data_IF_901858468784
#
_entry.id   IF_901858468784
#
_cell.length_a   1.000
_cell.length_b   1.000
_cell.length_c   1.000
_cell.angle_alpha   90.00
_cell.angle_beta   90.00
_cell.angle_gamma   90.00
#
_symmetry.space_group_name_H-M   'P 1'
#
loop_
_entity.id
_entity.type
_entity.pdbx_description
1 polymer ?
#
# COMPACT_ATOMS: atom_id res chain seq x y z
N UNK A 1 46.11 -54.64 11.45
CA UNK A 1 46.04 -53.10 10.44
C UNK A 1 45.27 -52.48 10.55
N UNK A 2 45.04 -51.22 10.78
CA UNK A 2 43.45 -50.79 11.15
C UNK A 2 44.00 -50.34 9.65
N UNK A 3 41.95 -49.93 9.34
CA UNK A 3 41.57 -49.53 8.06
C UNK A 3 39.88 -49.14 8.74
N UNK A 4 39.76 -48.22 9.29
CA UNK A 4 38.36 -47.10 9.52
C UNK A 4 37.80 -47.12 7.72
N UNK A 5 37.15 -47.99 7.69
CA UNK A 5 36.33 -47.14 5.88
C UNK A 5 34.86 -46.16 6.96
N UNK A 6 35.49 -44.99 6.78
CA UNK A 6 34.22 -44.07 7.07
C UNK A 6 33.38 -44.21 6.50
N UNK A 7 31.62 -44.50 6.83
CA UNK A 7 31.00 -44.16 6.46
C UNK A 7 30.24 -42.15 6.95
N UNK A 8 30.29 -42.14 5.30
CA UNK A 8 30.06 -40.91 4.85
C UNK A 8 28.11 -40.72 5.16
N UNK A 9 27.99 -40.21 6.06
CA UNK A 9 26.51 -40.37 6.40
C UNK A 9 25.93 -38.83 5.10
N UNK A 10 25.51 -38.83 4.00
CA UNK A 10 24.98 -38.09 3.10
C UNK A 10 23.70 -37.72 4.31
N UNK A 11 23.95 -36.71 5.48
CA UNK A 11 22.83 -35.94 6.17
C UNK A 11 22.62 -34.66 4.85
N UNK A 12 21.48 -34.94 4.11
CA UNK A 12 20.90 -34.18 3.07
C UNK A 12 20.40 -32.74 3.81
N UNK A 13 21.59 -31.75 3.92
CA UNK A 13 20.62 -30.36 4.35
C UNK A 13 19.92 -30.03 3.38
N UNK A 14 18.59 -30.10 3.82
CA UNK A 14 17.71 -29.70 3.31
C UNK A 14 17.67 -28.08 3.86
N UNK A 15 18.43 -27.11 3.07
CA UNK A 15 18.49 -26.08 3.14
C UNK A 15 17.18 -25.07 3.16
N UNK A 16 16.15 -25.51 4.49
CA UNK A 16 15.34 -24.58 4.72
C UNK A 16 14.93 -22.97 4.34
N UNK A 17 15.22 -22.39 3.36
CA UNK A 17 14.96 -21.25 3.46
C UNK A 17 13.68 -20.42 4.01
N UNK A 18 13.46 -20.54 5.12
CA UNK A 18 12.19 -20.67 6.16
C UNK A 18 11.91 -18.75 6.35
N UNK A 19 12.67 -17.74 5.78
CA UNK A 19 12.46 -16.88 5.73
C UNK A 19 11.51 -15.54 5.06
N UNK A 20 10.94 -16.48 3.93
CA UNK A 20 10.09 -15.86 2.53
C UNK A 20 9.06 -15.68 3.16
N UNK A 21 7.96 -16.59 4.25
CA UNK A 21 6.47 -16.26 4.28
C UNK A 21 5.90 -15.71 5.45
N UNK A 22 6.92 -15.25 6.45
CA UNK A 22 6.46 -14.55 7.54
C UNK A 22 6.61 -13.36 7.35
N UNK A 23 7.92 -12.80 6.41
CA UNK A 23 7.88 -11.20 5.86
C UNK A 23 6.87 -10.65 4.86
N UNK A 24 6.68 -11.99 3.72
CA UNK A 24 5.61 -11.56 2.29
C UNK A 24 4.21 -11.80 3.22
N UNK A 25 3.86 -12.43 4.40
CA UNK A 25 2.04 -12.28 5.15
C UNK A 25 2.64 -10.74 5.74
N UNK A 26 3.63 -10.20 6.67
CA UNK A 26 3.43 -8.79 7.21
C UNK A 26 3.16 -8.02 6.29
N UNK A 27 3.43 -7.75 4.64
CA UNK A 27 3.37 -7.00 3.93
C UNK A 27 2.08 -6.91 3.19
N UNK A 28 1.36 -8.03 3.37
CA UNK A 28 -0.32 -8.28 2.95
C UNK A 28 -0.99 -7.94 3.92
N UNK A 29 -0.66 -8.31 5.05
CA UNK A 29 -1.70 -7.64 6.21
C UNK A 29 -1.41 -5.56 6.37
N UNK A 30 -0.16 -5.52 5.85
CA UNK A 30 0.05 -4.14 5.75
C UNK A 30 -0.50 -3.48 4.94
N UNK A 31 -0.65 -3.56 3.52
CA UNK A 31 -1.51 -3.22 2.33
C UNK A 31 -3.38 -3.63 2.68
N UNK A 32 -3.60 -4.81 3.48
CA UNK A 32 -5.59 -4.76 3.67
C UNK A 32 -5.78 -3.65 4.78
N UNK A 33 -4.72 -3.38 5.58
CA UNK A 33 -4.87 -2.81 7.06
C UNK A 33 -4.79 -1.05 6.31
N UNK A 34 -3.88 -0.57 5.60
CA UNK A 34 -3.94 0.36 4.56
C UNK A 34 -5.36 0.98 3.37
N UNK A 35 -5.74 0.04 2.85
CA UNK A 35 -6.82 -0.10 2.46
C UNK A 35 -8.04 0.45 3.46
N UNK A 36 -8.14 -0.59 4.00
CA UNK A 36 -9.41 -0.31 5.31
C UNK A 36 -9.03 1.40 5.71
N UNK A 37 -8.30 1.42 6.42
CA UNK A 37 -7.71 2.88 6.90
C UNK A 37 -7.54 4.72 5.59
N UNK A 38 -7.93 3.85 4.43
CA UNK A 38 -8.05 4.81 3.39
C UNK A 38 -9.33 5.30 3.30
N UNK A 39 -10.22 4.18 3.15
CA UNK A 39 -12.02 3.88 3.58
C UNK A 39 -12.60 4.48 4.35
N UNK A 40 -11.68 4.29 5.77
CA UNK A 40 -11.98 4.63 6.47
C UNK A 40 -11.86 6.32 6.95
N UNK A 41 -11.16 6.90 6.54
CA UNK A 41 -10.38 8.46 6.70
C UNK A 41 -11.30 9.16 5.91
N UNK A 42 -11.47 8.61 4.46
CA UNK A 42 -12.30 9.01 3.24
C UNK A 42 -14.03 9.41 3.97
N UNK A 43 -14.59 8.21 4.39
CA UNK A 43 -15.85 8.17 5.41
C UNK A 43 -15.92 8.80 6.36
N UNK A 44 -14.59 9.34 7.21
CA UNK A 44 -14.85 10.54 7.91
C UNK A 44 -15.24 11.56 7.44
N UNK A 45 -14.08 12.56 6.45
CA UNK A 45 -14.29 13.13 6.06
C UNK A 45 -16.17 13.39 4.95
N UNK A 46 -16.32 12.56 4.92
CA UNK A 46 -18.11 12.67 3.93
C UNK A 46 -18.90 12.69 5.13
N UNK A 47 -18.67 12.17 6.58
CA UNK A 47 -19.90 12.03 7.80
C UNK A 47 -19.17 13.82 8.32
N UNK A 48 -18.25 14.25 8.41
CA UNK A 48 -17.85 15.67 9.16
C UNK A 48 -18.55 16.65 8.35
N UNK A 49 -18.14 16.93 6.85
CA UNK A 49 -18.42 17.48 5.74
C UNK A 49 -19.78 17.37 4.99
N UNK A 50 -20.70 16.33 5.70
CA UNK A 50 -21.69 16.18 5.81
C UNK A 50 -22.79 17.33 5.30
N UNK A 51 -23.09 18.10 5.06
CA UNK A 51 -23.51 19.89 5.39
C UNK A 51 -22.83 20.10 3.91
N UNK A 52 -21.75 20.02 3.71
CA UNK A 52 -21.29 20.68 2.34
C UNK A 52 -21.36 19.86 1.16
N UNK A 53 -22.38 19.72 0.73
CA UNK A 53 -22.49 18.69 -0.69
C UNK A 53 -22.34 18.91 -1.58
N UNK A 54 -21.85 20.05 -2.07
CA UNK A 54 -20.91 20.59 -2.80
C UNK A 54 -19.42 20.34 -2.76
N UNK A 55 -18.71 20.37 -1.61
CA UNK A 55 -17.26 20.06 -1.25
C UNK A 55 -17.31 18.64 -1.61
N UNK A 56 -18.32 17.67 -0.93
CA UNK A 56 -18.60 16.25 -1.05
C UNK A 56 -18.30 15.42 -2.43
N UNK A 57 -19.27 16.00 -3.22
CA UNK A 57 -19.08 15.85 -4.68
C UNK A 57 -17.98 16.14 -6.04
N UNK A 58 -17.07 17.13 -4.82
CA UNK A 58 -16.23 17.42 -5.78
C UNK A 58 -14.77 16.37 -4.93
N UNK A 59 -14.69 15.67 -3.54
CA UNK A 59 -14.02 15.62 -2.92
C UNK A 59 -14.16 13.73 -3.67
N UNK A 60 -15.32 13.26 -3.41
CA UNK A 60 -15.65 11.90 -4.49
C UNK A 60 -15.43 11.90 -5.83
N UNK A 61 -15.63 12.70 -7.03
CA UNK A 61 -14.50 13.06 -8.21
C UNK A 61 -13.08 13.08 -8.36
N UNK A 62 -12.78 13.70 -7.12
CA UNK A 62 -11.25 13.52 -6.55
C UNK A 62 -11.03 12.38 -6.50
N UNK A 63 -11.40 11.77 -5.39
CA UNK A 63 -11.09 10.35 -5.29
C UNK A 63 -11.20 9.06 -6.19
N UNK A 64 -12.20 9.52 -7.39
CA UNK A 64 -12.46 8.23 -8.60
C UNK A 64 -11.22 8.50 -9.10
N UNK A 65 -11.16 9.78 -9.43
CA UNK A 65 -9.87 10.42 -10.35
C UNK A 65 -8.35 9.79 -9.68
N UNK A 66 -8.47 9.93 -8.45
CA UNK A 66 -6.94 9.03 -7.84
C UNK A 66 -6.85 7.34 -8.07
N UNK A 67 -8.12 6.83 -8.32
CA UNK A 67 -8.13 5.02 -8.62
C UNK A 67 -7.66 5.36 -9.38
N UNK A 68 -7.72 5.58 -10.95
CA UNK A 68 -7.33 5.44 -12.00
C UNK A 68 -6.04 6.52 -12.24
N UNK A 69 -5.77 7.21 -11.30
CA UNK A 69 -4.36 7.03 -11.09
C UNK A 69 -3.69 6.22 -10.70
N UNK A 70 -4.00 5.70 -9.57
CA UNK A 70 -2.99 4.77 -9.32
C UNK A 70 -3.13 3.74 -9.81
N UNK A 71 -3.98 3.07 -10.47
CA UNK A 71 -3.81 2.24 -11.46
C UNK A 71 -3.17 2.24 -12.80
N UNK A 72 -2.99 3.55 -13.63
CA UNK A 72 -2.09 4.00 -14.23
C UNK A 72 -0.57 4.28 -13.87
N UNK A 73 -0.41 4.34 -12.98
CA UNK A 73 0.98 4.27 -12.15
C UNK A 73 1.41 2.98 -12.05
N UNK A 74 0.63 2.04 -11.79
CA UNK A 74 1.00 1.18 -11.22
C UNK A 74 1.69 0.02 -12.56
N UNK A 75 1.00 0.61 -13.71
CA UNK A 75 1.03 -0.33 -15.22
C UNK A 75 2.04 0.61 -15.22
N UNK A 76 2.15 2.02 -15.42
CA UNK A 76 3.78 3.08 -16.05
C UNK A 76 4.88 2.31 -14.79
N UNK A 77 4.64 1.60 -13.62
CA UNK A 77 5.76 1.35 -13.06
C UNK A 77 6.07 -0.20 -13.40
N UNK A 78 5.36 -0.94 -13.63
CA UNK A 78 5.55 -2.38 -13.98
C UNK A 78 5.15 -2.44 -16.05
N UNK A 79 5.64 -1.82 -16.61
CA UNK A 79 5.01 -1.78 -18.35
C UNK A 79 4.46 -3.34 -18.96
N UNK A 80 5.27 -4.14 -19.15
CA UNK A 80 5.12 -5.35 -19.03
C UNK A 80 3.96 -6.05 -19.48
N UNK A 81 3.49 -6.62 -20.17
CA UNK A 81 2.12 -7.45 -20.33
C UNK A 81 2.50 -8.98 -19.43
N UNK A 82 3.32 -9.73 -19.38
CA UNK A 82 3.76 -10.81 -18.95
C UNK A 82 4.42 -10.39 -17.77
N UNK A 83 3.58 -9.29 -16.46
CA UNK A 83 4.10 -9.57 -15.23
C UNK A 83 5.41 -10.53 -14.33
N UNK A 84 4.71 -11.44 -14.35
CA UNK A 84 5.20 -12.79 -13.66
C UNK A 84 6.57 -13.47 -14.44
N UNK A 85 6.78 -13.29 -16.21
CA UNK A 85 8.07 -13.72 -17.18
C UNK A 85 8.91 -12.19 -16.85
N UNK A 86 8.72 -11.60 -16.81
CA UNK A 86 9.34 -9.96 -16.65
C UNK A 86 10.35 -10.07 -15.53
N UNK A 87 9.30 -9.83 -14.30
CA UNK A 87 9.73 -9.20 -12.94
C UNK A 87 9.61 -10.28 -11.83
N UNK A 88 9.46 -11.60 -11.97
CA UNK A 88 9.37 -12.41 -11.65
C UNK A 88 8.70 -13.17 -10.45
N UNK A 89 8.38 -14.28 -9.54
CA UNK A 89 8.21 -14.44 -8.16
C UNK A 89 7.60 -12.90 -7.22
N UNK A 90 8.76 -12.12 -6.91
CA UNK A 90 8.92 -11.09 -6.30
C UNK A 90 7.28 -10.09 -7.00
N UNK A 91 7.22 -10.13 -8.22
CA UNK A 91 5.79 -8.92 -8.76
C UNK A 91 5.00 -8.59 -7.82
N UNK A 92 4.66 -9.89 -6.70
CA UNK A 92 3.48 -9.57 -6.10
C UNK A 92 4.24 -9.02 -5.10
N UNK A 93 4.82 -9.17 -4.46
CA UNK A 93 5.38 -8.47 -3.17
C UNK A 93 5.85 -7.02 -3.93
N UNK A 94 6.08 -6.58 -4.58
CA UNK A 94 6.40 -5.14 -5.37
C UNK A 94 5.41 -4.27 -5.36
N UNK A 95 4.25 -5.33 -6.10
CA UNK A 95 3.23 -4.56 -6.49
C UNK A 95 2.61 -3.90 -5.08
N UNK A 96 2.46 -4.88 -4.22
CA UNK A 96 1.63 -4.91 -3.25
C UNK A 96 2.35 -3.61 -2.07
N UNK A 97 3.61 -3.45 -1.84
CA UNK A 97 4.26 -2.63 -1.94
C UNK A 97 4.35 -1.52 -2.00
N UNK A 98 4.49 -1.09 -3.26
CA UNK A 98 4.14 0.39 -4.01
C UNK A 98 2.64 0.66 -4.65
N UNK A 99 1.64 -0.22 -4.10
CA UNK A 99 0.34 -0.10 -3.78
C UNK A 99 -0.27 0.54 -2.29
N UNK A 100 0.81 0.05 -1.36
CA UNK A 100 0.34 0.77 0.27
C UNK A 100 0.99 1.94 -0.03
N UNK A 101 2.20 2.13 -0.43
CA UNK A 101 2.98 3.64 -0.73
C UNK A 101 2.16 4.89 -0.99
N UNK A 102 1.36 4.15 -2.27
CA UNK A 102 0.05 5.82 -2.86
C UNK A 102 -0.96 5.36 -2.41
N UNK A 103 -1.49 4.83 -1.58
CA UNK A 103 -2.36 4.62 -0.40
C UNK A 103 -2.21 5.51 1.26
N UNK A 104 -0.86 5.02 1.07
CA UNK A 104 -0.26 6.21 2.64
C UNK A 104 0.08 7.59 2.26
N UNK A 105 0.54 7.85 0.80
CA UNK A 105 0.27 9.05 0.58
C UNK A 105 -1.07 10.04 0.44
N UNK A 106 -2.10 9.24 -0.36
CA UNK A 106 -3.31 9.69 -0.15
C UNK A 106 -4.22 10.05 1.15
N UNK A 107 -3.62 8.73 2.44
CA UNK A 107 -4.47 9.01 3.53
C UNK A 107 -3.82 10.21 4.15
N UNK A 108 -2.18 10.56 3.87
CA UNK A 108 -1.55 11.39 4.20
C UNK A 108 -2.26 12.92 4.31
N UNK A 109 -2.91 12.98 2.96
CA UNK A 109 -3.57 14.13 2.11
C UNK A 109 -4.69 14.15 2.62
N UNK A 110 -5.72 13.18 2.49
CA UNK A 110 -6.59 13.01 3.05
C UNK A 110 -6.94 13.34 4.74
N UNK A 111 -6.03 13.18 5.22
CA UNK A 111 -6.35 13.84 6.84
C UNK A 111 -5.91 15.38 6.77
N UNK A 112 -5.82 16.05 6.42
CA UNK A 112 -5.27 17.39 6.19
C UNK A 112 -7.50 17.94 6.21
N UNK A 113 -7.72 17.64 5.82
CA UNK A 113 -9.17 18.09 6.26
C UNK A 113 -9.99 16.90 7.58
N UNK A 114 -9.62 16.44 7.99
CA UNK A 114 -9.94 16.03 9.37
C UNK A 114 -9.19 16.46 10.22
N UNK A 115 -7.98 16.93 10.30
CA UNK A 115 -7.14 17.16 11.15
C UNK A 115 -7.33 19.29 11.43
N UNK A 116 -7.61 19.47 9.85
CA UNK A 116 -7.75 21.08 9.89
C UNK A 116 -5.94 21.55 9.82
N UNK A 117 -6.35 22.96 9.85
CA UNK A 117 -4.94 24.02 9.79
C UNK A 117 -5.04 24.87 10.25
N UNK A 118 -3.65 25.50 10.60
CA UNK A 118 -3.97 27.04 11.75
C UNK A 118 -4.65 28.08 10.87
N UNK A 119 -5.51 28.92 11.69
CA UNK A 119 -6.09 30.23 11.28
C UNK A 119 -5.34 31.17 11.04
N UNK A 120 -5.17 31.76 9.44
CA UNK A 120 -4.34 32.81 9.17
C UNK A 120 -4.10 31.94 7.23
N UNK A 121 -4.39 30.60 7.14
CA UNK A 121 -3.99 30.29 5.97
C UNK A 121 -5.07 30.55 4.87
N UNK A 122 -5.07 31.85 4.05
CA UNK A 122 -5.78 32.21 2.76
C UNK A 122 -6.01 31.67 2.09
N UNK A 123 -5.28 30.05 1.55
CA UNK A 123 -4.80 28.98 0.68
C UNK A 123 -5.61 27.79 0.98
N UNK A 124 -5.98 27.80 2.45
CA UNK A 124 -7.10 26.70 3.03
C UNK A 124 -8.50 26.27 2.28
N UNK A 125 -8.83 26.93 1.10
CA UNK A 125 -9.90 26.25 0.95
C UNK A 125 -10.97 25.85 1.63
N UNK A 126 -10.72 24.31 1.18
CA UNK A 126 -12.36 23.86 2.32
C UNK A 126 -11.94 23.37 3.29
N UNK A 127 -10.61 23.17 3.68
CA UNK A 127 -10.32 22.52 5.07
C UNK A 127 -10.57 23.47 6.14
N UNK A 128 -11.02 22.97 7.38
CA UNK A 128 -11.69 23.47 8.36
C UNK A 128 -10.09 23.90 9.29
N UNK A 129 -10.69 24.93 9.86
CA UNK A 129 -9.63 25.77 10.69
C UNK A 129 -9.44 24.72 11.76
N UNK A 130 -8.24 24.38 13.23
CA UNK A 130 -8.01 23.89 14.25
C UNK A 130 -8.37 24.59 15.51
#
# INVERSE_FOLDING_TARGET
>A
MKYYLLLIVFFGIKSFSQSKTTAEKDIFTMYNKTQVELKTVYQKIQTEYKADTLFIKKLQKAQQSWHTYKDAELEARFPEKDKTSTYGSQYKVCKTLFLTELMQGRIKRLRVWLNGIEEGDTCSGSVKFK
#
